data_IF_651313873265
#
_entry.id   IF_651313873265
#
_cell.length_a   1.000
_cell.length_b   1.000
_cell.length_c   1.000
_cell.angle_alpha   90.00
_cell.angle_beta   90.00
_cell.angle_gamma   90.00
#
_symmetry.space_group_name_H-M   'P 1'
#
loop_
_entity.id
_entity.type
_entity.pdbx_description
1 polymer ?
#
# COMPACT_ATOMS: atom_id res chain seq x y z
N UNK A 1 1.29 27.98 8.29
CA UNK A 1 2.24 26.82 8.56
C UNK A 1 1.19 25.83 8.37
N UNK A 2 1.29 24.98 8.21
CA UNK A 2 0.40 23.41 7.42
C UNK A 2 1.18 22.06 6.74
N UNK A 3 2.14 21.43 7.73
CA UNK A 3 2.67 20.57 6.89
C UNK A 3 1.55 18.99 7.06
N UNK A 4 1.16 19.10 5.57
CA UNK A 4 -0.18 18.03 5.57
C UNK A 4 0.51 17.05 6.20
N UNK A 5 0.21 16.40 7.04
CA UNK A 5 0.64 15.05 7.52
C UNK A 5 0.17 13.94 6.51
N UNK A 6 1.14 13.32 5.33
CA UNK A 6 0.50 12.36 5.02
C UNK A 6 0.40 11.14 5.39
N UNK A 7 -0.71 10.14 4.97
CA UNK A 7 -1.08 9.27 5.92
C UNK A 7 -0.02 8.74 5.25
N UNK A 8 0.84 8.27 4.62
CA UNK A 8 1.45 6.91 4.20
C UNK A 8 3.05 7.47 4.69
N UNK A 9 4.12 6.87 5.39
CA UNK A 9 5.09 6.90 5.37
C UNK A 9 6.28 5.62 4.59
N UNK A 10 6.82 6.14 3.85
CA UNK A 10 7.62 5.16 3.44
C UNK A 10 8.96 5.11 3.40
N UNK A 11 9.55 4.31 4.13
CA UNK A 11 11.01 3.78 4.42
C UNK A 11 12.10 3.02 3.45
N UNK A 12 12.76 4.53 2.68
CA UNK A 12 13.89 3.57 2.02
C UNK A 12 15.17 2.88 2.48
N UNK A 13 15.09 1.84 2.73
CA UNK A 13 16.24 1.02 3.31
C UNK A 13 17.58 0.91 3.17
N UNK A 14 17.38 1.06 1.26
CA UNK A 14 18.58 0.91 0.49
C UNK A 14 18.11 0.78 -0.93
N UNK A 15 18.69 0.54 -2.32
CA UNK A 15 18.45 0.38 -3.61
C UNK A 15 17.02 -0.50 -3.86
N UNK A 16 15.81 -0.50 -4.24
CA UNK A 16 15.04 -1.04 -4.36
C UNK A 16 13.94 -1.65 -3.06
N UNK A 17 14.36 -1.71 -1.99
CA UNK A 17 13.85 -1.57 -0.71
C UNK A 17 13.09 -0.66 -0.13
N UNK A 18 11.72 -0.82 -0.08
CA UNK A 18 10.85 0.53 0.32
C UNK A 18 9.95 -0.53 1.84
N UNK A 19 9.62 0.33 2.80
CA UNK A 19 8.65 -0.36 3.83
C UNK A 19 7.97 0.77 4.26
N UNK A 20 6.29 0.57 3.61
CA UNK A 20 5.49 1.24 3.94
C UNK A 20 5.09 1.12 4.98
N UNK A 21 4.48 2.25 5.99
CA UNK A 21 3.69 2.09 7.22
C UNK A 21 2.57 3.06 6.77
N UNK A 22 1.25 3.10 7.54
CA UNK A 22 0.34 3.81 7.39
C UNK A 22 0.68 4.78 8.60
N UNK A 23 0.12 6.25 8.73
CA UNK A 23 0.33 6.65 9.61
C UNK A 23 -1.12 7.23 10.08
N UNK A 24 -1.26 6.72 11.54
CA UNK A 24 -2.51 6.59 12.24
C UNK A 24 -4.19 6.55 11.78
N UNK A 25 -4.74 6.67 12.11
CA UNK A 25 -6.34 6.06 11.93
C UNK A 25 -6.61 6.13 10.23
N UNK A 26 -6.10 8.06 9.55
CA UNK A 26 -6.30 8.11 8.52
C UNK A 26 -5.79 7.31 7.28
N UNK A 27 -4.61 6.73 7.44
CA UNK A 27 -3.56 5.82 6.78
C UNK A 27 -4.41 4.47 6.80
N UNK A 28 -4.76 4.09 7.64
CA UNK A 28 -5.27 2.81 8.09
C UNK A 28 -6.99 2.79 6.94
N UNK A 29 -7.56 3.83 7.57
CA UNK A 29 -8.68 4.16 6.38
C UNK A 29 -8.69 3.84 5.32
N UNK A 30 -7.71 4.36 4.64
CA UNK A 30 -7.19 4.80 3.36
C UNK A 30 -7.56 3.49 2.50
N UNK A 31 -5.96 2.11 3.55
CA UNK A 31 -5.63 0.94 2.90
C UNK A 31 -7.50 -0.01 2.94
N UNK A 32 -8.28 0.75 4.17
CA UNK A 32 -9.38 -0.35 4.42
C UNK A 32 -9.99 0.10 3.20
N UNK A 33 -10.72 1.43 3.19
CA UNK A 33 -10.98 1.81 1.83
C UNK A 33 -10.59 1.22 0.05
N UNK A 34 -9.21 0.71 0.40
CA UNK A 34 -8.83 0.60 -1.11
C UNK A 34 -8.97 -0.89 -1.22
N UNK A 35 -8.80 -2.09 -0.09
CA UNK A 35 -9.07 -3.32 0.23
C UNK A 35 -10.50 -3.51 -0.20
N UNK A 36 -11.13 -2.80 0.26
CA UNK A 36 -13.26 -2.86 -0.14
C UNK A 36 -13.14 -2.71 -1.61
N UNK A 37 -12.52 -1.72 -2.35
CA UNK A 37 -12.61 -1.63 -3.54
C UNK A 37 -12.47 -2.77 -4.54
N UNK A 38 -11.78 -3.70 -4.39
CA UNK A 38 -11.41 -5.02 -4.40
C UNK A 38 -12.45 -5.96 -4.42
N UNK A 39 -13.62 -5.90 -3.89
CA UNK A 39 -14.35 -6.68 -3.37
C UNK A 39 -15.91 -6.93 -4.27
N UNK A 40 -16.05 -5.58 -5.40
CA UNK A 40 -16.44 -5.94 -6.31
C UNK A 40 -16.26 -6.83 -7.40
N UNK A 41 -15.18 -6.96 -7.58
CA UNK A 41 -14.56 -7.67 -8.67
C UNK A 41 -13.99 -8.85 -8.49
N UNK A 42 -14.28 -9.29 -7.29
CA UNK A 42 -13.49 -10.67 -6.35
C UNK A 42 -15.43 -11.33 -6.84
N UNK A 43 -16.63 -10.33 -6.47
CA UNK A 43 -17.69 -11.11 -6.38
C UNK A 43 -18.33 -10.97 -7.87
N UNK A 44 -17.44 -10.13 -8.41
CA UNK A 44 -18.12 -10.78 -10.32
C UNK A 44 -17.44 -11.93 -10.69
N UNK A 45 -16.02 -12.36 -9.99
CA UNK A 45 -15.51 -13.38 -10.67
C UNK A 45 -15.86 -14.92 -9.82
N UNK A 46 -16.35 -14.55 -8.67
CA UNK A 46 -17.26 -15.91 -7.79
C UNK A 46 -18.46 -16.23 -8.72
N UNK A 47 -19.15 -15.49 -8.89
CA UNK A 47 -20.06 -15.66 -9.51
C UNK A 47 -20.45 -16.14 -10.65
N UNK A 48 -19.24 -15.41 -11.56
CA UNK A 48 -19.07 -16.03 -13.11
C UNK A 48 -18.35 -17.37 -13.21
N UNK A 49 -17.53 -17.47 -11.66
CA UNK A 49 -16.57 -18.97 -11.92
C UNK A 49 -17.53 -20.06 -11.46
N UNK A 50 -18.82 -19.73 -10.44
CA UNK A 50 -19.73 -20.48 -10.01
C UNK A 50 -20.77 -20.83 -10.97
N UNK A 51 -21.50 -20.24 -12.27
CA UNK A 51 -21.93 -20.10 -13.72
C UNK A 51 -21.55 -20.87 -14.49
N UNK A 52 -20.57 -21.15 -14.95
CA UNK A 52 -19.80 -21.21 -15.97
C UNK A 52 -18.22 -22.16 -15.77
N UNK A 53 -18.25 -23.43 -14.78
CA UNK A 53 -17.45 -24.00 -14.15
C UNK A 53 -17.05 -24.70 -15.48
N UNK A 54 -17.70 -25.10 -16.22
CA UNK A 54 -17.32 -25.97 -17.14
C UNK A 54 -17.54 -25.71 -18.86
N UNK A 55 -17.71 -24.03 -19.09
CA UNK A 55 -17.80 -23.67 -20.32
C UNK A 55 -16.39 -23.28 -20.92
N UNK A 56 -16.53 -22.87 -22.02
CA UNK A 56 -15.55 -21.75 -23.10
C UNK A 56 -15.49 -20.67 -22.38
N UNK A 57 -16.02 -20.20 -21.88
CA UNK A 57 -15.78 -18.91 -21.07
C UNK A 57 -15.14 -18.47 -20.28
N UNK A 58 -15.19 -19.57 -19.10
CA UNK A 58 -13.76 -19.40 -17.76
C UNK A 58 -12.65 -19.33 -17.70
N UNK A 59 -12.19 -19.82 -19.21
CA UNK A 59 -10.88 -18.97 -19.48
C UNK A 59 -10.33 -17.38 -19.57
N UNK A 60 -11.12 -17.42 -20.31
CA UNK A 60 -10.78 -15.76 -20.51
C UNK A 60 -11.81 -14.71 -19.64
N UNK A 61 -12.45 -15.39 -19.07
CA UNK A 61 -12.84 -14.63 -17.31
C UNK A 61 -11.84 -14.94 -16.44
N UNK A 62 -11.24 -15.93 -16.51
CA UNK A 62 -9.76 -15.83 -15.69
C UNK A 62 -8.87 -15.14 -15.74
N UNK A 63 -8.28 -14.91 -17.06
CA UNK A 63 -7.58 -14.07 -17.51
C UNK A 63 -8.03 -12.18 -17.42
N UNK A 64 -9.20 -12.38 -17.00
CA UNK A 64 -9.49 -11.08 -17.01
C UNK A 64 -10.05 -10.62 -15.80
N UNK A 65 -10.29 -11.35 -14.67
CA UNK A 65 -10.10 -11.36 -13.47
C UNK A 65 -8.21 -11.19 -12.79
N UNK A 66 -7.30 -11.83 -13.59
CA UNK A 66 -5.93 -11.94 -13.05
C UNK A 66 -5.46 -10.56 -13.95
N UNK A 67 -5.38 -10.12 -14.58
CA UNK A 67 -5.52 -8.36 -15.22
C UNK A 67 -6.15 -7.57 -14.61
N UNK A 68 -7.05 -7.94 -14.05
CA UNK A 68 -8.14 -6.47 -13.02
C UNK A 68 -7.00 -6.70 -11.74
N UNK A 69 -6.53 -7.78 -11.28
CA UNK A 69 -6.21 -7.85 -9.74
C UNK A 69 -4.34 -6.98 -10.13
N UNK A 70 -3.85 -7.57 -10.89
CA UNK A 70 -2.44 -7.10 -12.03
C UNK A 70 -2.55 -5.44 -11.52
N UNK A 71 -3.76 -5.14 -12.40
CA UNK A 71 -3.97 -3.56 -12.36
C UNK A 71 -4.41 -2.62 -10.76
N UNK A 72 -4.90 -3.45 -9.90
CA UNK A 72 -5.58 -3.20 -8.97
C UNK A 72 -4.40 -2.91 -8.07
N UNK A 73 -3.17 -4.33 -8.05
CA UNK A 73 -2.21 -4.13 -7.16
C UNK A 73 -1.34 -3.03 -7.66
N UNK A 74 -1.21 -2.71 -8.93
CA UNK A 74 -0.14 -1.58 -9.73
C UNK A 74 -0.89 -0.45 -9.57
N UNK A 75 -1.91 0.10 -8.92
CA UNK A 75 -2.34 1.23 -9.09
C UNK A 75 -2.43 1.53 -7.79
N UNK A 76 -2.89 0.18 -6.64
CA UNK A 76 -2.41 1.01 -5.50
C UNK A 76 -1.02 1.04 -5.08
N UNK A 77 0.12 0.12 -5.49
CA UNK A 77 1.48 0.78 -5.51
C UNK A 77 1.53 1.83 -5.69
N UNK A 78 1.50 2.38 -6.83
CA UNK A 78 1.76 3.69 -7.28
C UNK A 78 0.95 4.80 -6.51
N UNK A 79 -0.70 4.73 -6.08
CA UNK A 79 -1.08 5.32 -5.31
C UNK A 79 -0.47 5.64 -3.49
N UNK A 80 -0.53 4.78 -3.30
CA UNK A 80 0.82 4.27 -2.02
C UNK A 80 1.68 5.64 -2.21
N UNK A 81 2.70 5.83 -3.28
CA UNK A 81 3.98 6.36 -3.44
C UNK A 81 3.39 7.89 -3.73
N UNK A 82 2.32 7.95 -4.45
CA UNK A 82 1.83 9.38 -4.57
C UNK A 82 1.57 9.83 -3.37
N UNK A 83 1.06 9.11 -2.51
CA UNK A 83 0.44 9.92 -1.05
C UNK A 83 1.67 9.55 0.03
N UNK A 84 2.76 9.30 -0.27
CA UNK A 84 3.73 9.13 0.81
C UNK A 84 4.64 10.11 1.12
N UNK A 85 4.96 10.15 2.14
CA UNK A 85 6.03 11.15 2.15
C UNK A 85 7.46 9.81 2.90
N UNK A 86 8.38 10.32 1.05
CA UNK A 86 9.62 9.13 1.44
C UNK A 86 10.47 9.68 1.88
N UNK A 87 10.87 9.00 3.16
CA UNK A 87 11.69 9.49 4.17
C UNK A 87 12.99 8.31 4.04
N UNK A 88 14.05 9.02 3.58
CA UNK A 88 15.46 8.51 3.61
C UNK A 88 16.08 7.28 4.70
N UNK A 89 15.76 6.34 4.73
CA UNK A 89 16.02 5.67 6.16
C UNK A 89 17.43 5.60 6.47
N UNK A 90 18.42 6.38 6.05
CA UNK A 90 19.62 7.27 6.59
C UNK A 90 19.92 8.23 7.43
N UNK A 91 19.05 8.82 7.36
CA UNK A 91 18.49 10.16 7.37
C UNK A 91 17.67 10.04 9.19
N UNK A 92 17.02 9.24 8.90
CA UNK A 92 16.37 8.47 10.50
C UNK A 92 17.14 7.98 11.61
N UNK A 93 17.65 6.75 10.90
CA UNK A 93 18.95 6.22 11.86
C UNK A 93 19.83 7.49 12.50
N UNK A 94 20.36 8.63 11.56
CA UNK A 94 20.71 9.68 12.06
C UNK A 94 20.52 10.13 12.95
N UNK A 95 18.86 10.58 13.08
CA UNK A 95 18.16 11.32 13.69
C UNK A 95 17.60 10.61 15.31
N UNK A 96 17.24 9.48 14.73
CA UNK A 96 16.99 8.46 16.15
C UNK A 96 18.11 8.36 16.99
N UNK A 97 19.80 8.33 16.53
CA UNK A 97 21.01 8.40 17.15
C UNK A 97 21.13 9.75 17.76
N UNK A 98 20.95 10.90 17.30
CA UNK A 98 20.95 12.13 17.70
C UNK A 98 19.92 12.46 18.83
N UNK A 99 18.84 12.40 18.78
CA UNK A 99 17.98 12.31 19.95
C UNK A 99 18.47 11.46 21.43
N UNK A 100 18.78 9.93 20.39
CA UNK A 100 19.07 9.49 21.83
C UNK A 100 20.55 10.07 22.81
N UNK A 101 21.87 10.28 21.99
CA UNK A 101 22.24 11.42 22.52
C UNK A 101 22.32 12.57 23.25
N UNK A 102 21.00 13.13 22.84
CA UNK A 102 20.27 14.53 23.37
C UNK A 102 19.97 14.14 24.67
N UNK A 103 19.10 12.98 24.57
CA UNK A 103 18.51 12.14 25.98
C UNK A 103 19.34 12.04 26.87
N UNK A 104 20.20 11.06 26.56
CA UNK A 104 22.01 10.62 27.68
C UNK A 104 22.57 12.01 27.91
N UNK A 105 22.45 13.03 27.33
CA UNK A 105 23.14 14.45 28.17
C UNK A 105 22.01 15.21 28.91
N UNK A 106 21.11 14.90 29.15
CA UNK A 106 19.50 15.53 29.76
C UNK A 106 19.42 14.50 31.11
N UNK A 107 19.85 13.83 31.12
CA UNK A 107 19.64 12.65 32.28
C UNK A 107 20.85 12.75 32.89
#
# INVERSE_FOLDING_TARGET
MRGREQPFIVYRRGAGIFTVRPRGAKGWLQIGVWAVLVVPLVLWFFDHASATAKGDDFVPALFLFCMGMLAWVIAGLWWVFAHSQVIEYSVMLRDKQRARRAKQRRG
#
